data_IF_849392509695
#
_entry.id   IF_849392509695
#
_cell.length_a   1.000
_cell.length_b   1.000
_cell.length_c   1.000
_cell.angle_alpha   90.00
_cell.angle_beta   90.00
_cell.angle_gamma   90.00
#
_symmetry.space_group_name_H-M   'P 1'
#
loop_
_entity.id
_entity.type
_entity.pdbx_description
1 polymer ?
#
# COMPACT_ATOMS: atom_id res chain seq x y z
N UNK A 1 -12.31 -10.72 -1.06
CA UNK A 1 -12.41 -9.93 -0.28
C UNK A 1 -11.33 -9.68 0.75
N UNK A 2 -11.42 -10.51 2.20
CA UNK A 2 -10.51 -10.58 2.74
C UNK A 2 -8.84 -10.80 2.36
N UNK A 3 -9.12 -11.95 1.56
CA UNK A 3 -8.06 -11.99 0.80
C UNK A 3 -7.10 -10.77 0.15
N UNK A 4 -7.58 -9.57 -0.64
CA UNK A 4 -7.24 -8.97 -1.00
C UNK A 4 -6.49 -7.67 -0.16
N UNK A 5 -7.35 -7.53 1.08
CA UNK A 5 -6.96 -6.40 1.89
C UNK A 5 -5.76 -7.05 2.75
N UNK A 6 -5.73 -8.38 2.95
CA UNK A 6 -4.58 -9.13 3.46
C UNK A 6 -3.47 -8.87 2.56
N UNK A 7 -3.36 -9.08 1.56
CA UNK A 7 -1.98 -8.86 0.54
C UNK A 7 -2.17 -7.40 0.42
N UNK A 8 -2.49 -6.39 0.36
CA UNK A 8 -2.18 -5.18 0.40
C UNK A 8 -1.79 -4.81 1.83
N UNK A 9 -2.03 -5.16 2.74
CA UNK A 9 -1.68 -5.27 4.16
C UNK A 9 -0.37 -5.63 4.44
N UNK A 10 -0.13 -6.90 4.07
CA UNK A 10 1.37 -7.61 3.86
C UNK A 10 2.36 -6.80 2.99
N UNK A 11 1.85 -6.66 2.13
CA UNK A 11 2.83 -5.57 1.22
C UNK A 11 3.07 -4.35 1.91
N UNK A 12 2.14 -3.46 2.04
CA UNK A 12 2.46 -2.21 3.33
C UNK A 12 3.55 -2.70 4.63
N UNK A 13 3.64 -3.64 5.03
CA UNK A 13 4.06 -4.41 6.19
C UNK A 13 5.44 -4.97 5.65
N UNK A 14 5.54 -5.72 4.15
CA UNK A 14 6.87 -6.10 3.79
C UNK A 14 7.66 -4.50 3.02
N UNK A 15 7.09 -3.42 2.25
CA UNK A 15 7.62 -2.25 2.34
C UNK A 15 8.18 -1.60 3.76
N UNK A 16 7.49 -1.64 4.83
CA UNK A 16 7.95 -0.81 6.04
C UNK A 16 9.52 -1.81 6.52
N UNK A 17 9.13 -3.14 6.41
CA UNK A 17 10.57 -4.17 6.74
C UNK A 17 11.78 -3.66 5.66
N UNK A 18 11.19 -4.06 4.55
CA UNK A 18 12.59 -3.57 3.65
C UNK A 18 12.92 -1.84 3.89
N UNK A 19 12.71 -1.04 3.85
CA UNK A 19 12.55 -0.04 4.24
C UNK A 19 13.54 0.73 5.35
N UNK A 20 13.45 0.22 6.52
CA UNK A 20 13.48 0.14 7.73
C UNK A 20 15.27 -1.50 7.82
N UNK A 21 15.08 -1.79 7.56
CA UNK A 21 16.18 -3.10 7.09
C UNK A 21 17.42 -2.14 6.46
N UNK A 22 16.77 -1.85 4.75
CA UNK A 22 17.54 -0.50 4.23
C UNK A 22 18.43 0.73 5.00
N UNK A 23 17.76 1.29 5.59
CA UNK A 23 18.36 1.91 6.79
C UNK A 23 19.30 1.49 7.83
N UNK A 24 19.24 0.48 8.29
CA UNK A 24 19.82 0.38 9.30
C UNK A 24 19.58 0.14 10.82
N UNK A 25 17.94 0.38 10.54
CA UNK A 25 16.89 0.77 11.77
C UNK A 25 16.23 -0.28 12.39
N UNK A 26 16.36 -0.02 13.42
CA UNK A 26 15.96 -1.13 14.78
C UNK A 26 14.29 -1.98 14.54
N UNK A 27 14.19 -3.13 14.28
CA UNK A 27 12.85 -3.39 14.27
C UNK A 27 11.67 -3.41 15.36
N UNK A 28 12.13 -3.23 16.29
CA UNK A 28 11.16 -2.62 17.54
C UNK A 28 10.15 -1.25 16.77
N UNK A 29 10.93 -0.43 15.70
CA UNK A 29 10.41 0.48 15.38
C UNK A 29 9.49 0.69 14.12
N UNK A 30 8.89 -0.43 13.87
CA UNK A 30 8.12 -1.11 12.78
C UNK A 30 6.86 -0.40 13.00
N UNK A 31 6.30 -0.73 14.19
CA UNK A 31 4.64 -0.22 14.31
C UNK A 31 4.47 1.12 14.17
N UNK A 32 5.64 2.15 14.62
CA UNK A 32 5.59 3.29 14.65
C UNK A 32 5.91 3.99 13.25
N UNK A 33 6.48 2.73 12.44
CA UNK A 33 6.60 3.38 10.67
C UNK A 33 5.33 3.15 9.87
N UNK A 34 4.32 1.35 10.77
CA UNK A 34 3.47 1.41 9.55
C UNK A 34 2.15 1.63 9.54
N UNK A 35 1.71 1.90 11.52
CA UNK A 35 0.56 2.44 11.66
C UNK A 35 0.19 3.68 10.26
N UNK A 36 0.90 4.72 10.34
CA UNK A 36 0.39 5.71 9.36
C UNK A 36 0.22 5.18 7.96
N UNK A 37 1.05 4.59 7.31
CA UNK A 37 0.35 3.75 5.96
C UNK A 37 -0.52 2.99 6.07
N UNK A 38 -0.99 1.95 7.60
CA UNK A 38 -2.13 1.25 7.48
C UNK A 38 -3.29 1.95 7.48
N UNK A 39 -3.09 3.40 8.12
CA UNK A 39 -4.16 4.35 8.57
C UNK A 39 -4.76 4.71 6.86
N UNK A 40 -4.05 5.14 6.21
CA UNK A 40 -3.53 5.44 4.36
C UNK A 40 -4.43 4.60 4.08
N UNK A 41 -3.75 3.12 4.11
CA UNK A 41 -5.00 2.06 3.54
C UNK A 41 -6.44 2.12 3.70
N UNK A 42 -6.61 1.93 5.11
CA UNK A 42 -7.66 1.95 5.31
C UNK A 42 -8.87 2.48 4.71
N UNK A 43 -7.82 3.76 4.97
CA UNK A 43 -8.99 5.10 4.01
C UNK A 43 -9.01 5.03 2.65
N UNK A 44 -7.78 4.79 1.92
CA UNK A 44 -8.12 4.11 0.83
C UNK A 44 -9.61 3.16 0.48
N UNK A 45 -8.87 2.06 1.44
CA UNK A 45 -10.02 0.80 0.94
C UNK A 45 -11.75 1.27 1.11
N UNK A 46 -11.94 2.05 2.26
CA UNK A 46 -13.30 3.04 2.78
C UNK A 46 -13.72 3.73 1.65
N UNK A 47 -12.98 4.86 1.05
CA UNK A 47 -13.36 5.72 0.19
C UNK A 47 -13.52 5.37 -1.41
N UNK A 48 -12.92 4.14 -1.61
CA UNK A 48 -12.87 3.19 -2.62
C UNK A 48 -13.73 2.59 -2.50
N UNK A 49 -14.45 1.81 -1.60
CA UNK A 49 -15.69 0.93 -1.06
C UNK A 49 -15.17 -0.21 -1.60
N UNK A 50 -13.64 -0.27 -1.43
CA UNK A 50 -13.02 -1.67 -2.36
C UNK A 50 -13.47 -2.96 -2.00
N UNK A 51 -14.09 -2.99 -1.27
CA UNK A 51 -14.68 -4.47 -0.92
C UNK A 51 -15.32 -4.82 -2.16
N UNK A 52 -16.32 -3.78 -2.57
CA UNK A 52 -17.45 -4.13 -3.58
C UNK A 52 -16.47 -4.54 -4.79
N UNK A 53 -15.49 -4.14 -4.95
CA UNK A 53 -14.43 -4.59 -6.78
C UNK A 53 -13.43 -4.48 -6.65
N UNK A 54 -12.27 -5.48 -5.47
CA UNK A 54 -11.55 -5.28 -5.10
C UNK A 54 -10.41 -5.35 -6.27
N UNK A 55 -10.53 -5.91 -7.31
CA UNK A 55 -9.61 -6.65 -8.55
C UNK A 55 -9.38 -5.55 -9.78
N UNK A 56 -10.35 -4.24 -9.58
CA UNK A 56 -10.83 -3.26 -10.33
C UNK A 56 -9.42 -2.51 -10.30
N UNK A 57 -8.40 -2.49 -11.04
CA UNK A 57 -6.89 -1.33 -11.34
C UNK A 57 -7.63 0.16 -11.14
N UNK A 58 -7.97 0.47 -12.30
CA UNK A 58 -8.08 1.78 -12.84
C UNK A 58 -8.50 2.83 -11.43
N UNK A 59 -9.97 2.27 -10.98
CA UNK A 59 -11.10 2.87 -9.45
C UNK A 59 -10.38 2.73 -8.27
N UNK A 60 -10.30 0.98 -8.12
CA UNK A 60 -10.36 0.41 -6.50
C UNK A 60 -8.24 0.48 -6.28
N UNK A 61 -7.42 0.24 -7.32
CA UNK A 61 -6.32 0.27 -6.83
C UNK A 61 -5.75 1.39 -7.11
N UNK A 62 -5.80 2.19 -8.12
CA UNK A 62 -5.38 3.94 -7.74
C UNK A 62 -5.82 4.49 -6.66
N UNK A 63 -7.20 4.45 -6.11
CA UNK A 63 -7.37 5.08 -4.98
C UNK A 63 -7.10 4.34 -3.70
N UNK A 64 -6.77 3.20 -3.74
CA UNK A 64 -5.94 2.32 -2.32
C UNK A 64 -4.54 2.98 -2.69
N UNK A 65 -3.84 2.75 -3.32
CA UNK A 65 -2.70 3.27 -3.55
C UNK A 65 -2.66 4.85 -3.31
N UNK A 66 -3.23 5.57 -3.45
CA UNK A 66 -3.26 7.05 -3.56
C UNK A 66 -3.88 7.19 -1.70
N UNK A 67 -4.66 6.72 -1.47
CA UNK A 67 -4.89 6.89 0.09
C UNK A 67 -3.54 6.01 1.26
N UNK A 68 -3.14 5.00 0.70
CA UNK A 68 -1.88 4.62 1.51
C UNK A 68 -0.73 5.56 1.43
N UNK A 69 -0.35 6.26 0.25
CA UNK A 69 1.01 7.18 0.00
C UNK A 69 0.46 8.37 0.54
N UNK A 70 -1.01 9.50 0.10
CA UNK A 70 -1.12 10.57 0.63
C UNK A 70 -1.87 10.78 1.77
N UNK A 71 -2.39 9.52 2.52
CA UNK A 71 -2.85 9.25 4.23
C UNK A 71 -1.56 8.82 5.06
N UNK A 72 -0.95 7.95 4.43
CA UNK A 72 0.23 7.02 5.17
C UNK A 72 1.40 8.83 5.26
N UNK A 73 1.75 9.90 4.41
CA UNK A 73 2.56 10.07 4.75
C UNK A 73 2.10 12.06 5.72
N UNK A 74 0.71 12.36 5.05
CA UNK A 74 -0.26 12.98 6.18
C UNK A 74 -0.14 12.53 7.47
N UNK A 75 -0.44 11.23 7.71
CA UNK A 75 -0.75 10.66 9.35
C UNK A 75 0.97 11.12 9.50
N UNK A 76 1.71 10.43 9.00
CA UNK A 76 3.32 10.92 9.44
C UNK A 76 3.46 11.93 9.92
N UNK A 77 2.75 13.03 8.99
CA UNK A 77 3.51 14.65 9.43
C UNK A 77 2.81 14.97 10.79
N UNK A 78 1.18 14.36 10.82
CA UNK A 78 0.33 15.18 12.09
C UNK A 78 1.12 14.41 13.03
N UNK A 79 1.63 12.95 13.22
CA UNK A 79 2.68 12.32 13.62
C UNK A 79 3.69 13.14 14.51
N UNK A 80 4.25 13.60 13.47
CA UNK A 80 5.58 14.59 14.04
C UNK A 80 6.69 13.67 13.59
N UNK A 81 6.89 12.84 13.05
CA UNK A 81 7.57 12.16 12.57
C UNK A 81 8.17 12.35 10.87
N UNK A 82 7.96 13.44 10.38
CA UNK A 82 9.01 14.01 9.69
C UNK A 82 8.47 13.46 8.30
N UNK A 83 8.66 13.98 6.55
CA UNK A 83 8.48 13.39 5.54
C UNK A 83 9.76 14.37 4.51
N UNK A 84 10.75 13.02 4.33
CA UNK A 84 11.90 13.56 3.35
C UNK A 84 11.15 13.08 2.26
N UNK A 85 11.17 14.90 1.36
CA UNK A 85 10.94 14.32 -0.14
C UNK A 85 11.80 12.92 -1.09
N UNK A 86 12.06 12.50 -0.44
CA UNK A 86 13.10 11.44 -1.02
C UNK A 86 12.49 9.93 -0.88
N UNK A 87 11.90 9.88 1.08
CA UNK A 87 11.16 9.00 1.48
C UNK A 87 9.59 8.74 0.76
N UNK A 88 9.33 10.64 0.16
CA UNK A 88 7.46 10.54 -0.54
C UNK A 88 7.81 10.26 -1.91
N UNK A 89 9.06 9.90 -2.38
CA UNK A 89 9.00 9.19 -3.79
C UNK A 89 8.95 7.19 -4.03
N UNK A 90 10.16 7.14 -2.95
CA UNK A 90 10.01 5.81 -3.00
C UNK A 90 8.97 5.36 -2.35
N UNK A 91 8.65 5.79 -1.49
CA UNK A 91 6.77 5.28 -0.68
C UNK A 91 6.20 4.96 -1.97
N UNK A 92 5.62 6.36 -2.43
CA UNK A 92 4.91 6.30 -3.75
C UNK A 92 4.98 5.33 -4.85
N UNK A 93 6.34 4.86 -5.13
CA UNK A 93 6.97 4.34 -5.83
C UNK A 93 6.45 2.59 -5.72
N UNK A 94 7.24 2.30 -4.63
CA UNK A 94 7.04 1.03 -4.27
C UNK A 94 5.53 0.26 -3.63
N UNK A 95 4.64 1.37 -3.12
CA UNK A 95 3.35 0.65 -2.68
C UNK A 95 3.05 0.90 -4.21
N UNK A 96 3.04 1.74 -4.93
CA UNK A 96 2.45 1.57 -6.60
C UNK A 96 2.71 0.27 -7.08
N UNK A 97 4.13 0.14 -7.24
CA UNK A 97 4.54 -1.61 -7.59
C UNK A 97 3.70 -2.33 -6.80
N UNK A 98 3.92 -2.13 -5.58
CA UNK A 98 2.74 -3.62 -4.80
C UNK A 98 1.99 -3.69 -4.99
N UNK A 99 0.67 -2.30 -4.75
CA UNK A 99 -0.69 -2.16 -4.67
C UNK A 99 -1.05 -2.70 -5.91
N UNK A 100 -0.78 -1.78 -7.12
CA UNK A 100 -1.28 -2.08 -8.05
C UNK A 100 -0.54 -3.45 -9.03
N UNK A 101 0.56 -3.35 -8.98
CA UNK A 101 1.37 -4.52 -9.60
C UNK A 101 0.41 -6.26 -9.05
N UNK A 102 0.30 -6.52 -8.00
CA UNK A 102 -0.36 -7.37 -7.63
C UNK A 102 -1.99 -7.93 -8.24
N UNK A 103 -2.29 -6.63 -8.08
CA UNK A 103 -4.05 -6.73 -9.61
C UNK A 103 -3.80 -6.78 -10.50
N UNK A 104 -2.60 -6.20 -11.51
CA UNK A 104 -2.12 -6.47 -12.42
C UNK A 104 -1.94 -7.53 -12.72
N UNK A 105 -0.92 -8.30 -11.89
CA UNK A 105 -0.91 -9.97 -11.82
C UNK A 105 -1.83 -10.77 -12.04
N UNK A 106 -2.98 -10.54 -10.71
CA UNK A 106 -4.43 -11.31 -10.79
C UNK A 106 -5.40 -11.11 -12.17
N UNK A 107 -5.41 -9.61 -12.65
CA UNK A 107 -5.62 -9.90 -13.71
C UNK A 107 -5.29 -10.26 -15.09
N UNK A 108 -3.70 -10.57 -15.16
CA UNK A 108 -3.53 -11.23 -15.71
C UNK A 108 -3.83 -12.70 -16.01
N UNK A 109 -3.84 -13.16 -14.79
CA UNK A 109 -4.13 -14.51 -14.78
C UNK A 109 -5.33 -14.99 -15.34
N UNK A 110 -6.80 -14.05 -14.50
CA UNK A 110 -7.49 -14.31 -14.99
C UNK A 110 -8.04 -14.23 -16.06
N UNK A 111 -7.62 -13.47 -17.21
CA UNK A 111 -7.46 -13.46 -18.27
C UNK A 111 -7.03 -15.10 -19.52
N UNK A 112 -5.87 -15.49 -18.88
CA UNK A 112 -5.39 -16.62 -19.22
C UNK A 112 -6.12 -17.66 -19.26
N UNK A 113 -6.36 -17.92 -17.84
CA UNK A 113 -7.39 -19.12 -17.33
C UNK A 113 -9.22 -19.11 -18.53
N UNK A 114 -9.32 -17.71 -18.75
CA UNK A 114 -10.43 -17.59 -19.25
C UNK A 114 -10.28 -17.82 -21.08
N UNK A 115 -9.32 -18.32 -21.36
CA UNK A 115 -9.08 -18.64 -23.08
C UNK A 115 -8.56 -20.08 -23.07
N UNK A 116 -8.28 -20.69 -21.99
CA UNK A 116 -8.33 -22.11 -21.96
C UNK A 116 -9.09 -22.99 -21.63
#
# INVERSE_FOLDING_TARGET
MIFAAAIDVALVLVFVLIGRASHGEDLLGVLNTLWPFLGGLAIGWLVMRAWRSPLRIVWTGIGVWLGAVAGGLALRLVAGQGVQPSFAIVTALVLGAFLLGWRGIALLVRRARSRS
#
